data_IF_985079148833
#
_entry.id   IF_985079148833
#
_cell.length_a   1.000
_cell.length_b   1.000
_cell.length_c   1.000
_cell.angle_alpha   90.00
_cell.angle_beta   90.00
_cell.angle_gamma   90.00
#
_symmetry.space_group_name_H-M   'P 1'
#
loop_
_entity.id
_entity.type
_entity.pdbx_description
1 polymer ?
#
# COMPACT_ATOMS: atom_id res chain seq x y z
N UNK A 1 -38.36 -31.92 3.74
CA UNK A 1 -37.37 -31.51 2.42
C UNK A 1 -37.67 -29.60 2.25
N UNK A 2 -36.18 -29.45 2.20
CA UNK A 2 -35.85 -28.00 2.98
C UNK A 2 -36.41 -27.29 1.22
N UNK A 3 -37.53 -26.37 1.73
CA UNK A 3 -38.16 -24.95 0.90
C UNK A 3 -37.06 -24.16 1.01
N UNK A 4 -36.08 -23.91 1.36
CA UNK A 4 -35.21 -22.77 1.27
C UNK A 4 -34.18 -22.99 0.46
N UNK A 5 -33.90 -24.10 0.66
CA UNK A 5 -32.39 -24.62 -0.62
C UNK A 5 -32.76 -24.56 -2.40
N UNK A 6 -34.46 -24.94 -2.03
CA UNK A 6 -35.27 -24.86 -3.49
C UNK A 6 -35.31 -23.25 -3.92
N UNK A 7 -36.06 -22.46 -2.84
CA UNK A 7 -36.14 -21.26 -3.42
C UNK A 7 -34.69 -20.49 -3.40
N UNK A 8 -33.74 -20.59 -3.06
CA UNK A 8 -32.04 -20.14 -3.02
C UNK A 8 -31.80 -20.75 -4.45
N UNK A 9 -32.31 -21.94 -5.07
CA UNK A 9 -31.74 -22.18 -6.61
C UNK A 9 -32.48 -21.32 -7.39
N UNK A 10 -33.68 -21.33 -7.26
CA UNK A 10 -34.57 -20.60 -8.06
C UNK A 10 -34.18 -18.45 -8.23
N UNK A 11 -33.83 -18.02 -6.92
CA UNK A 11 -33.51 -17.04 -7.19
C UNK A 11 -32.01 -16.92 -7.99
N UNK A 12 -31.38 -17.40 -7.50
CA UNK A 12 -30.25 -17.46 -8.29
C UNK A 12 -30.18 -18.30 -9.84
N UNK A 13 -31.30 -18.92 -10.24
CA UNK A 13 -31.53 -19.49 -11.52
C UNK A 13 -32.28 -17.67 -11.92
N UNK A 14 -32.98 -16.85 -11.18
CA UNK A 14 -33.67 -15.93 -12.26
C UNK A 14 -32.23 -15.07 -12.03
N UNK A 15 -30.81 -14.54 -11.06
CA UNK A 15 -30.64 -13.98 -10.92
C UNK A 15 -29.50 -14.53 -12.60
N UNK A 16 -29.53 -15.43 -12.79
CA UNK A 16 -28.73 -15.75 -13.88
C UNK A 16 -29.62 -15.82 -15.19
N UNK A 17 -30.59 -15.59 -15.25
CA UNK A 17 -31.66 -15.17 -16.99
C UNK A 17 -31.77 -13.48 -17.04
N UNK A 18 -30.83 -12.71 -16.13
CA UNK A 18 -30.90 -11.38 -16.31
C UNK A 18 -32.61 -10.51 -16.82
N UNK A 19 -33.54 -11.42 -15.65
CA UNK A 19 -34.96 -10.98 -15.82
C UNK A 19 -35.24 -9.45 -14.42
N UNK A 20 -34.39 -8.60 -14.89
CA UNK A 20 -34.10 -7.15 -13.54
C UNK A 20 -33.45 -6.48 -14.93
N UNK A 21 -34.71 -4.98 -14.34
CA UNK A 21 -34.49 -4.24 -15.81
C UNK A 21 -33.37 -3.21 -15.49
N UNK A 22 -32.80 -3.44 -16.90
CA UNK A 22 -31.24 -2.83 -17.26
C UNK A 22 -30.50 -3.19 -18.26
N UNK A 23 -31.04 -2.67 -19.37
CA UNK A 23 -30.02 -3.20 -20.90
C UNK A 23 -29.93 -4.70 -20.45
N UNK A 24 -31.16 -5.36 -20.70
CA UNK A 24 -30.90 -6.83 -21.17
C UNK A 24 -30.46 -7.24 -22.39
N UNK A 25 -30.13 -6.68 -23.27
CA UNK A 25 -29.80 -6.90 -24.83
C UNK A 25 -28.27 -7.35 -24.96
N UNK A 26 -27.32 -6.94 -24.02
CA UNK A 26 -25.77 -7.37 -23.93
C UNK A 26 -25.50 -7.12 -22.26
N UNK A 27 -25.98 -8.30 -21.39
CA UNK A 27 -25.31 -8.20 -20.21
C UNK A 27 -23.62 -8.58 -20.09
N UNK A 28 -23.08 -8.89 -21.43
CA UNK A 28 -21.71 -9.39 -20.55
C UNK A 28 -20.81 -8.24 -22.05
N UNK A 29 -21.65 -6.84 -22.50
CA UNK A 29 -21.06 -6.23 -23.52
C UNK A 29 -19.26 -5.75 -22.77
N UNK A 30 -19.33 -5.56 -21.93
CA UNK A 30 -18.00 -5.55 -21.55
C UNK A 30 -16.94 -6.83 -22.10
N UNK A 31 -17.45 -7.81 -21.79
CA UNK A 31 -16.49 -9.06 -22.03
C UNK A 31 -16.49 -9.40 -23.88
N UNK A 32 -17.28 -8.94 -24.38
CA UNK A 32 -16.95 -8.94 -26.19
C UNK A 32 -15.95 -7.89 -26.19
N UNK A 33 -15.72 -6.44 -25.35
CA UNK A 33 -15.06 -5.92 -25.91
C UNK A 33 -13.24 -6.40 -25.23
N UNK A 34 -13.02 -7.29 -24.18
CA UNK A 34 -12.44 -7.70 -23.50
C UNK A 34 -11.79 -6.96 -22.79
N UNK A 35 -13.22 -6.56 -21.44
CA UNK A 35 -12.76 -5.44 -20.69
C UNK A 35 -12.59 -6.96 -19.54
N UNK A 36 -12.42 -7.10 -18.13
CA UNK A 36 -12.58 -7.44 -16.94
C UNK A 36 -13.83 -7.42 -16.35
N UNK A 37 -14.31 -8.16 -15.41
CA UNK A 37 -15.56 -7.74 -14.36
C UNK A 37 -14.49 -7.65 -13.41
N UNK A 38 -13.12 -7.86 -12.66
CA UNK A 38 -12.46 -7.81 -11.57
C UNK A 38 -11.08 -7.14 -12.04
N UNK A 39 -10.50 -6.05 -11.32
CA UNK A 39 -9.86 -5.54 -11.52
C UNK A 39 -8.97 -5.37 -10.79
N UNK A 40 -7.47 -6.48 -11.50
CA UNK A 40 -6.72 -6.96 -9.77
C UNK A 40 -5.61 -6.13 -9.90
N UNK A 41 -4.27 -6.37 -8.81
CA UNK A 41 -3.00 -5.31 -8.86
C UNK A 41 -2.56 -5.55 -10.07
N UNK A 42 -2.79 -6.98 -10.81
CA UNK A 42 -1.65 -7.35 -11.79
C UNK A 42 -2.04 -6.49 -13.32
N UNK A 43 -3.65 -6.21 -13.13
CA UNK A 43 -3.67 -5.55 -14.60
C UNK A 43 -3.22 -4.29 -14.32
N UNK A 44 -3.39 -3.40 -13.38
CA UNK A 44 -2.86 -1.91 -13.08
C UNK A 44 -1.40 -2.00 -13.23
N UNK A 45 -0.82 -3.05 -12.50
CA UNK A 45 1.01 -3.32 -12.97
C UNK A 45 1.45 -3.73 -14.41
N UNK A 46 0.03 -4.56 -14.95
CA UNK A 46 0.72 -4.89 -16.75
C UNK A 46 0.20 -3.31 -17.49
N UNK A 47 -0.65 -2.38 -17.32
CA UNK A 47 -1.09 -1.32 -17.71
C UNK A 47 0.27 -0.22 -17.26
N UNK A 48 0.76 0.05 -16.25
CA UNK A 48 1.61 1.23 -15.90
C UNK A 48 3.05 0.78 -16.82
N UNK A 49 3.70 -0.70 -16.82
CA UNK A 49 4.56 -1.16 -17.43
C UNK A 49 4.88 -1.09 -18.62
N UNK A 50 3.45 -1.96 -19.52
CA UNK A 50 3.47 -2.12 -20.85
C UNK A 50 2.93 -1.13 -21.43
N UNK A 51 1.92 -0.12 -21.38
CA UNK A 51 1.11 0.92 -21.59
C UNK A 51 2.11 2.09 -21.33
N UNK A 52 2.24 2.89 -23.09
CA UNK A 52 3.41 4.03 -22.75
C UNK A 52 2.77 5.55 -22.24
N UNK A 53 0.92 5.20 -21.78
CA UNK A 53 0.33 6.43 -21.45
C UNK A 53 -0.14 6.06 -19.68
N UNK A 54 -0.24 5.28 -19.78
CA UNK A 54 -0.36 4.79 -18.29
C UNK A 54 1.51 4.61 -17.59
N UNK A 55 2.02 4.75 -18.43
CA UNK A 55 3.64 4.97 -17.66
C UNK A 55 3.75 6.19 -17.59
N UNK A 56 3.28 6.78 -18.98
CA UNK A 56 3.47 8.70 -19.00
C UNK A 56 2.72 9.37 -17.84
N UNK A 57 1.32 8.49 -17.75
CA UNK A 57 0.69 9.78 -16.32
C UNK A 57 1.21 9.35 -14.72
N UNK A 58 1.26 8.56 -14.60
CA UNK A 58 2.39 7.80 -13.82
C UNK A 58 3.31 8.70 -12.90
N UNK A 59 4.69 8.60 -14.46
CA UNK A 59 5.80 9.35 -14.14
C UNK A 59 5.66 10.96 -14.10
N UNK A 60 4.27 11.37 -15.12
CA UNK A 60 4.51 12.74 -14.97
C UNK A 60 3.65 13.68 -13.83
N UNK A 61 2.89 12.55 -13.04
CA UNK A 61 2.43 13.07 -11.56
C UNK A 61 3.39 13.64 -10.51
N UNK A 62 4.20 11.79 -10.70
CA UNK A 62 5.07 11.83 -9.53
C UNK A 62 6.62 12.71 -9.67
N UNK A 63 6.33 13.18 -11.19
CA UNK A 63 8.22 14.24 -11.28
C UNK A 63 7.60 15.47 -10.85
N UNK A 64 5.94 15.68 -11.03
CA UNK A 64 5.54 16.88 -10.68
C UNK A 64 5.44 16.89 -9.26
N UNK A 65 4.73 16.10 -8.39
CA UNK A 65 4.69 16.24 -6.61
C UNK A 65 6.23 16.05 -6.13
N UNK A 66 7.37 14.98 -6.69
CA UNK A 66 8.68 15.03 -6.40
C UNK A 66 9.59 16.13 -7.13
N UNK A 67 9.10 17.69 -7.39
CA UNK A 67 10.29 17.94 -8.02
C UNK A 67 11.03 18.43 -7.44
N UNK A 68 10.46 18.88 -5.92
CA UNK A 68 11.52 19.71 -4.81
C UNK A 68 10.66 18.63 -3.58
N UNK A 69 12.09 18.14 -2.58
CA UNK A 69 11.76 17.49 -1.64
C UNK A 69 11.36 18.13 -0.72
N UNK A 70 10.03 17.22 0.12
CA UNK A 70 9.47 18.00 1.47
C UNK A 70 10.05 19.07 2.15
N UNK A 71 9.92 20.09 2.83
CA UNK A 71 10.19 20.76 3.82
C UNK A 71 9.77 20.25 5.25
N UNK A 72 10.54 20.16 6.12
CA UNK A 72 10.44 19.39 7.59
C UNK A 72 10.58 20.66 8.59
N UNK A 73 9.31 21.03 8.96
CA UNK A 73 8.97 22.06 10.13
C UNK A 73 8.72 21.68 11.32
N UNK A 74 9.66 21.86 12.17
CA UNK A 74 9.05 21.77 13.99
C UNK A 74 7.65 22.68 14.32
N UNK A 75 6.78 22.07 14.56
CA UNK A 75 5.69 22.16 15.30
C UNK A 75 4.97 22.78 14.00
N UNK A 76 3.24 23.40 14.19
CA UNK A 76 2.33 23.77 13.17
C UNK A 76 2.65 24.32 12.12
N UNK A 77 2.04 24.32 11.11
CA UNK A 77 2.07 25.51 9.37
C UNK A 77 2.29 26.29 10.14
N UNK A 78 1.29 27.44 10.93
CA UNK A 78 1.24 28.79 11.63
C UNK A 78 2.50 29.38 12.40
N UNK A 79 3.35 27.87 13.05
CA UNK A 79 4.76 28.45 13.61
C UNK A 79 5.63 28.47 12.52
N UNK A 80 5.71 28.04 11.53
CA UNK A 80 6.63 28.43 10.84
C UNK A 80 7.75 29.03 11.40
N UNK A 81 8.94 28.93 12.22
CA UNK A 81 10.70 29.59 12.85
C UNK A 81 10.63 30.17 11.20
N UNK A 82 10.79 31.58 11.19
CA UNK A 82 11.70 32.44 10.24
C UNK A 82 13.07 32.17 9.96
N UNK A 83 13.48 30.96 10.27
CA UNK A 83 14.88 30.64 10.46
C UNK A 83 14.45 29.23 11.01
N UNK A 84 15.26 27.84 10.15
CA UNK A 84 15.72 26.71 10.62
C UNK A 84 16.26 26.70 11.68
N UNK A 85 15.74 25.62 12.03
CA UNK A 85 15.80 25.40 13.73
C UNK A 85 16.73 24.51 13.94
N UNK A 86 18.03 24.06 14.65
CA UNK A 86 18.77 22.99 14.61
C UNK A 86 18.36 21.30 14.27
N UNK A 87 16.99 21.23 14.80
CA UNK A 87 16.90 20.07 14.69
C UNK A 87 15.67 19.74 13.12
N UNK A 88 14.90 20.56 12.76
CA UNK A 88 14.93 20.88 11.20
C UNK A 88 15.87 20.48 10.37
N UNK A 89 17.21 21.39 10.28
CA UNK A 89 18.59 21.41 9.60
C UNK A 89 19.09 19.57 9.87
N UNK A 90 18.77 18.84 11.15
CA UNK A 90 19.11 17.76 11.52
C UNK A 90 18.39 16.76 10.78
N UNK A 91 17.34 16.75 10.75
CA UNK A 91 16.19 15.79 9.56
C UNK A 91 16.19 16.13 8.93
N UNK A 92 15.96 17.06 8.02
CA UNK A 92 16.20 17.53 6.63
C UNK A 92 17.55 17.01 6.18
N UNK A 93 19.00 16.56 7.01
CA UNK A 93 20.09 16.25 6.36
C UNK A 93 19.91 14.63 6.31
N UNK A 94 18.91 14.38 7.20
CA UNK A 94 18.79 12.74 7.40
C UNK A 94 18.14 12.47 6.35
N UNK A 95 16.46 12.81 5.87
CA UNK A 95 15.87 12.38 5.05
C UNK A 95 16.37 12.49 4.03
N UNK A 96 17.72 13.53 3.39
CA UNK A 96 18.01 13.62 2.03
C UNK A 96 18.31 12.69 1.70
N UNK A 97 19.03 11.35 1.69
CA UNK A 97 19.10 10.13 1.21
C UNK A 97 18.04 8.86 0.96
N UNK A 98 17.00 9.54 2.05
CA UNK A 98 15.78 8.46 2.16
C UNK A 98 14.75 8.85 0.81
N UNK A 99 14.51 10.20 0.82
CA UNK A 99 13.39 10.61 0.07
C UNK A 99 13.39 9.61 -1.38
N UNK A 100 14.11 9.49 -2.27
CA UNK A 100 14.02 8.66 -3.15
C UNK A 100 13.59 7.03 -3.46
N UNK A 101 13.68 6.58 -1.77
CA UNK A 101 12.71 5.75 -1.90
C UNK A 101 11.23 6.00 -1.16
N UNK A 102 11.10 7.05 -0.80
CA UNK A 102 9.14 7.54 -0.26
C UNK A 102 8.92 7.88 -1.77
N UNK A 103 9.27 8.55 -2.77
CA UNK A 103 9.09 8.90 -3.88
C UNK A 103 8.85 7.30 -4.76
N UNK A 104 9.69 6.14 -4.36
CA UNK A 104 9.10 4.59 -5.41
C UNK A 104 8.68 3.84 -4.35
N UNK A 105 8.07 4.20 -3.13
CA UNK A 105 6.76 3.72 -2.35
C UNK A 105 5.24 4.88 -2.68
N UNK A 106 5.46 5.64 -3.27
CA UNK A 106 4.65 6.49 -3.50
C UNK A 106 4.25 6.31 -5.27
N UNK A 107 5.50 6.19 -5.84
CA UNK A 107 4.80 5.35 -7.00
C UNK A 107 4.43 4.09 -7.60
N UNK A 108 4.66 3.34 -6.09
CA UNK A 108 3.90 2.14 -6.25
C UNK A 108 2.43 2.24 -5.35
N UNK A 109 2.33 3.28 -4.85
CA UNK A 109 0.58 3.53 -4.54
C UNK A 109 -0.23 4.12 -5.50
N UNK A 110 0.48 4.99 -6.39
CA UNK A 110 -0.18 5.11 -8.01
C UNK A 110 -0.13 4.14 -8.61
N UNK A 111 0.36 3.03 -8.38
CA UNK A 111 0.22 1.93 -9.83
C UNK A 111 -1.12 1.06 -8.71
N UNK A 112 -0.63 0.49 -7.35
CA UNK A 112 -1.66 -0.43 -6.84
C UNK A 112 -2.86 0.27 -5.81
N UNK A 113 -3.46 -0.47 -4.83
CA UNK A 113 -3.96 0.17 -3.92
C UNK A 113 -3.72 0.86 -2.96
N UNK A 114 -2.41 0.01 -2.47
CA UNK A 114 -1.89 0.70 -1.65
C UNK A 114 -0.01 0.11 -2.02
N UNK A 115 0.87 1.14 -1.31
CA UNK A 115 1.76 0.58 -0.87
C UNK A 115 2.48 0.92 0.43
N UNK A 116 3.98 0.51 0.49
CA UNK A 116 4.44 0.35 1.82
C UNK A 116 5.91 0.61 1.61
N UNK A 117 6.60 1.18 3.12
CA UNK A 117 7.94 1.51 3.41
C UNK A 117 7.93 0.66 4.56
N UNK A 118 8.99 -0.62 4.63
CA UNK A 118 9.59 -1.40 5.63
C UNK A 118 10.71 -0.98 6.21
N UNK A 119 10.67 -0.46 6.92
CA UNK A 119 11.59 0.01 8.37
C UNK A 119 12.97 -0.89 8.48
N UNK A 120 13.41 -1.50 7.86
CA UNK A 120 14.80 -1.97 8.14
C UNK A 120 15.39 -1.17 9.89
N UNK A 121 15.35 -1.21 10.56
CA UNK A 121 15.87 -1.21 12.16
C UNK A 121 16.81 -1.88 12.88
N UNK A 122 17.91 -1.31 13.67
CA UNK A 122 18.93 -1.93 13.98
C UNK A 122 18.52 -1.92 15.95
N UNK A 123 17.10 -2.74 15.98
CA UNK A 123 17.26 -2.53 17.16
C UNK A 123 17.33 -4.15 18.17
N UNK A 124 18.07 -4.69 17.24
CA UNK A 124 17.92 -6.17 17.50
C UNK A 124 16.82 -7.04 18.36
N UNK A 125 15.73 -6.74 17.60
CA UNK A 125 14.42 -7.64 17.39
C UNK A 125 14.54 -7.98 16.47
N UNK A 126 13.64 -9.88 16.40
CA UNK A 126 13.03 -9.97 14.78
C UNK A 126 11.83 -9.12 14.52
N UNK A 127 11.58 -9.10 13.10
CA UNK A 127 10.75 -8.40 12.25
C UNK A 127 9.43 -8.49 12.64
N UNK A 128 8.66 -9.56 13.54
CA UNK A 128 8.01 -9.84 14.16
C UNK A 128 7.21 -9.14 15.24
N UNK A 129 8.17 -8.89 15.95
CA UNK A 129 8.09 -7.86 17.28
C UNK A 129 8.25 -6.29 17.18
N UNK A 130 7.57 -5.40 17.83
CA UNK A 130 7.57 -4.09 18.33
C UNK A 130 9.16 -3.47 18.18
N UNK A 131 9.33 -2.62 17.13
CA UNK A 131 10.58 -1.66 17.33
C UNK A 131 10.79 -1.28 18.90
N UNK A 132 12.32 -1.80 18.93
CA UNK A 132 12.36 -0.96 20.21
C UNK A 132 12.58 0.39 20.61
N UNK A 133 11.92 1.35 20.91
CA UNK A 133 11.69 2.52 20.60
C UNK A 133 13.13 3.51 21.66
N UNK A 134 13.41 2.70 22.96
CA UNK A 134 14.72 3.22 23.84
C UNK A 134 15.64 3.12 23.11
N UNK A 135 15.44 1.80 22.25
CA UNK A 135 17.43 1.62 21.82
C UNK A 135 17.07 2.81 20.42
N UNK A 136 16.17 2.58 19.50
CA UNK A 136 16.04 3.61 18.51
C UNK A 136 16.61 4.79 18.85
N UNK A 137 16.07 5.45 20.11
CA UNK A 137 16.40 6.70 20.88
C UNK A 137 18.25 6.71 21.33
N UNK A 138 18.48 5.57 21.74
CA UNK A 138 19.84 5.98 21.81
C UNK A 138 21.05 5.63 20.69
N UNK A 139 20.36 5.41 19.57
CA UNK A 139 21.21 4.97 18.22
C UNK A 139 21.03 6.37 17.81
N UNK A 140 20.08 6.83 17.69
CA UNK A 140 19.45 8.20 16.82
C UNK A 140 19.77 7.85 15.27
N UNK A 141 20.36 8.57 14.06
CA UNK A 141 20.03 8.56 12.92
C UNK A 141 20.83 6.89 12.26
N UNK A 142 21.26 6.56 13.44
CA UNK A 142 22.23 5.15 12.85
C UNK A 142 21.15 3.58 13.20
N UNK A 143 20.36 3.79 13.88
CA UNK A 143 19.25 3.66 13.98
C UNK A 143 18.55 2.86 12.48
N UNK A 144 17.87 3.51 11.77
CA UNK A 144 17.57 3.04 10.43
C UNK A 144 18.62 2.61 9.28
N UNK A 145 18.58 1.10 9.12
CA UNK A 145 19.78 0.89 8.29
C UNK A 145 18.91 0.68 7.15
N UNK A 146 17.54 0.52 5.85
CA UNK A 146 17.35 0.50 5.28
C UNK A 146 15.90 0.86 4.75
N UNK A 147 15.53 2.02 4.32
CA UNK A 147 14.57 1.91 3.44
C UNK A 147 13.77 1.07 2.71
N UNK A 148 12.75 0.20 2.81
CA UNK A 148 12.03 -0.74 1.70
C UNK A 148 10.86 -0.42 1.21
N UNK A 149 11.02 0.10 -0.05
CA UNK A 149 9.46 0.17 -0.78
C UNK A 149 9.12 -1.28 -1.43
N UNK A 150 7.36 -1.18 -1.18
CA UNK A 150 7.31 -2.47 -1.49
C UNK A 150 6.14 -2.57 -1.77
N UNK A 151 5.62 -3.15 -3.08
CA UNK A 151 4.39 -3.37 -3.60
C UNK A 151 3.35 -3.93 -2.92
N UNK A 152 2.05 -3.78 -3.55
CA UNK A 152 0.91 -4.52 -2.49
C UNK A 152 0.94 -5.84 -2.66
N UNK A 153 1.24 -6.33 -3.89
CA UNK A 153 1.07 -8.16 -3.27
C UNK A 153 2.61 -8.13 -2.75
N UNK A 154 3.54 -7.78 -2.45
CA UNK A 154 4.78 -7.83 -1.51
C UNK A 154 4.48 -7.81 -0.38
N UNK A 155 3.50 -7.01 0.63
CA UNK A 155 2.83 -6.94 2.03
C UNK A 155 1.47 -7.05 1.46
N UNK A 156 0.78 -8.13 2.23
CA UNK A 156 -0.56 -8.71 3.01
C UNK A 156 -0.39 -8.68 4.51
N UNK A 157 -2.00 -8.85 4.92
CA UNK A 157 -1.75 -8.80 5.79
C UNK A 157 -1.83 -10.06 6.67
N UNK A 158 -1.44 -10.51 7.36
CA UNK A 158 -1.14 -12.19 7.83
C UNK A 158 -2.39 -11.92 9.69
N UNK A 159 -2.75 -11.13 9.74
CA UNK A 159 -3.45 -10.95 10.97
C UNK A 159 -4.24 -9.75 11.54
N UNK A 160 -5.34 -9.64 11.65
CA UNK A 160 -6.24 -8.60 11.78
C UNK A 160 -6.35 -8.25 13.58
N UNK A 161 -6.58 -7.38 13.59
CA UNK A 161 -7.29 -6.87 14.98
C UNK A 161 -8.97 -7.52 15.03
N UNK A 162 -9.20 -8.38 15.57
CA UNK A 162 -10.26 -8.72 15.75
C UNK A 162 -11.40 -8.60 17.08
N UNK A 163 -10.14 -7.77 17.93
CA UNK A 163 -11.13 -7.16 19.92
C UNK A 163 -11.62 -6.41 19.27
N UNK A 164 -13.34 -6.34 19.49
CA UNK A 164 -14.21 -4.57 19.32
C UNK A 164 -13.86 -4.27 20.33
N UNK A 165 -13.09 -4.11 21.50
CA UNK A 165 -12.58 -3.84 22.75
C UNK A 165 -11.75 -2.77 22.81
N UNK A 166 -10.59 -2.88 21.31
CA UNK A 166 -9.82 -2.33 20.85
C UNK A 166 -9.91 -1.26 20.32
N UNK A 167 -8.98 -0.76 20.40
CA UNK A 167 -8.80 0.78 19.87
C UNK A 167 -8.29 0.58 18.39
N UNK A 168 -7.32 -0.44 18.10
CA UNK A 168 -7.30 -0.97 16.95
C UNK A 168 -8.09 -1.67 15.98
N UNK A 169 -9.33 -2.07 16.77
CA UNK A 169 -9.80 -2.88 15.50
C UNK A 169 -10.28 -2.71 14.37
N UNK A 170 -10.03 -3.82 13.72
CA UNK A 170 -10.41 -3.61 11.95
C UNK A 170 -8.78 -2.92 11.70
N UNK A 171 -7.81 -2.60 12.09
CA UNK A 171 -6.31 -2.72 11.54
C UNK A 171 -5.16 -4.14 11.63
N UNK A 172 -4.51 -4.03 11.29
CA UNK A 172 -3.68 -5.11 10.74
C UNK A 172 -2.81 -5.18 12.11
N UNK A 173 -2.84 -6.31 12.48
CA UNK A 173 -1.95 -6.53 13.65
C UNK A 173 -0.31 -6.96 13.22
N UNK A 174 -0.36 -7.96 12.25
CA UNK A 174 0.82 -8.42 11.25
C UNK A 174 0.55 -8.40 10.01
N UNK A 175 1.64 -8.25 9.52
CA UNK A 175 1.96 -8.39 8.02
C UNK A 175 2.66 -9.74 7.85
N UNK A 176 2.69 -9.83 6.13
CA UNK A 176 3.34 -11.48 5.61
C UNK A 176 3.95 -10.20 4.65
N UNK A 177 5.07 -10.16 4.68
CA UNK A 177 6.10 -9.61 3.33
C UNK A 177 6.46 -11.23 2.50
N UNK A 178 6.24 -10.65 1.14
CA UNK A 178 6.92 -11.12 -0.06
C UNK A 178 7.96 -10.83 -0.56
N UNK A 179 8.98 -11.52 -0.23
CA UNK A 179 10.34 -10.80 -0.83
C UNK A 179 10.93 -10.63 -2.34
N UNK A 180 9.48 -11.98 -2.94
CA UNK A 180 9.95 -11.89 -4.30
C UNK A 180 9.61 -10.70 -5.33
N UNK A 181 10.19 -10.48 -6.34
CA UNK A 181 10.33 -9.40 -7.12
C UNK A 181 8.64 -9.62 -7.71
N UNK A 182 8.05 -8.37 -7.99
CA UNK A 182 6.67 -8.84 -9.15
C UNK A 182 7.27 -7.89 -9.98
N UNK A 183 6.71 -9.36 -10.83
CA UNK A 183 6.55 -9.25 -12.32
C UNK A 183 7.71 -10.21 -13.08
N UNK A 184 8.26 -10.16 -14.09
CA UNK A 184 8.99 -11.76 -14.77
C UNK A 184 10.24 -12.15 -14.02
N UNK A 185 10.75 -10.59 -12.95
CA UNK A 185 12.37 -10.72 -12.78
C UNK A 185 12.35 -12.29 -11.86
N UNK A 186 13.71 -12.68 -11.97
CA UNK A 186 14.44 -14.06 -11.09
C UNK A 186 14.25 -14.05 -10.13
N UNK A 187 13.83 -14.22 -8.63
CA UNK A 187 14.18 -13.93 -7.16
C UNK A 187 15.61 -14.37 -7.33
N UNK A 188 16.33 -13.38 -6.62
CA UNK A 188 17.85 -13.98 -5.96
C UNK A 188 17.89 -13.71 -4.51
N UNK A 189 17.97 -14.01 -3.73
CA UNK A 189 18.69 -14.34 -2.74
C UNK A 189 17.83 -15.12 -1.56
N UNK A 190 18.14 -14.97 -0.20
CA UNK A 190 17.45 -16.03 0.85
C UNK A 190 15.63 -15.54 0.98
N UNK A 191 14.56 -15.63 1.22
CA UNK A 191 13.51 -15.76 1.28
C UNK A 191 13.52 -15.27 3.23
N UNK A 192 13.00 -14.17 3.62
CA UNK A 192 12.41 -14.33 4.79
C UNK A 192 11.00 -14.86 5.11
N UNK A 193 10.46 -15.55 6.26
CA UNK A 193 9.37 -15.99 6.30
C UNK A 193 8.88 -15.54 7.90
N UNK A 194 9.65 -14.47 8.11
CA UNK A 194 8.87 -13.80 9.33
C UNK A 194 7.79 -12.77 9.11
N UNK A 195 6.69 -12.63 9.89
CA UNK A 195 5.50 -12.00 9.53
C UNK A 195 6.12 -10.57 9.99
N UNK A 196 5.75 -9.25 9.68
CA UNK A 196 6.42 -8.24 9.80
C UNK A 196 5.35 -7.25 10.79
N UNK A 197 5.87 -6.99 11.76
CA UNK A 197 5.38 -5.76 13.22
C UNK A 197 4.42 -4.62 12.61
N UNK A 198 3.43 -3.93 12.61
CA UNK A 198 3.07 -2.94 11.92
C UNK A 198 3.85 -1.40 12.08
N UNK A 199 4.27 -1.70 13.84
CA UNK A 199 5.37 -0.71 14.04
C UNK A 199 6.87 -0.37 13.06
N UNK A 200 6.84 -0.98 12.18
CA UNK A 200 8.25 -1.44 10.97
C UNK A 200 7.66 -1.04 9.76
N UNK A 201 6.29 -0.61 9.30
CA UNK A 201 5.51 -0.49 8.33
C UNK A 201 4.98 0.78 8.47
N UNK A 202 5.68 2.04 6.86
CA UNK A 202 4.71 3.16 6.83
C UNK A 202 3.93 2.38 5.62
N UNK A 203 2.07 2.76 5.90
CA UNK A 203 1.73 2.31 4.62
C UNK A 203 1.38 3.69 3.73
N UNK A 204 1.31 3.96 2.27
CA UNK A 204 0.80 4.64 1.40
C UNK A 204 -0.57 3.91 1.08
N UNK A 205 -1.52 5.07 1.09
CA UNK A 205 -2.99 4.36 0.74
C UNK A 205 -3.14 5.54 0.21
N UNK A 206 -3.59 6.06 -1.30
CA UNK A 206 -3.84 7.75 -1.65
C UNK A 206 -5.46 7.00 -1.82
N UNK A 207 -6.54 8.53 -2.10
CA UNK A 207 -7.78 7.91 -1.73
C UNK A 207 -8.91 6.77 -0.90
N UNK A 208 -8.08 6.20 0.11
CA UNK A 208 -9.17 5.77 0.78
C UNK A 208 -9.62 6.90 2.16
N UNK A 209 -10.92 7.15 1.99
CA UNK A 209 -11.63 7.71 2.58
C UNK A 209 -12.20 7.48 3.92
N UNK A 210 -12.04 6.12 4.06
CA UNK A 210 -12.98 5.32 4.96
C UNK A 210 -11.43 4.42 5.74
N UNK A 211 -11.57 4.58 7.23
CA UNK A 211 -10.39 3.33 8.19
C UNK A 211 -9.98 2.36 7.21
N UNK A 212 -10.62 2.04 6.14
CA UNK A 212 -9.41 0.87 5.23
C UNK A 212 -8.29 1.68 4.78
N UNK A 213 -6.92 1.11 5.19
CA UNK A 213 -5.75 1.31 5.09
C UNK A 213 -5.28 0.86 3.81
N UNK A 214 -6.24 0.06 3.47
CA UNK A 214 -5.60 -0.58 2.21
C UNK A 214 -6.77 -0.92 0.81
N UNK A 215 -7.84 0.43 1.08
CA UNK A 215 -8.78 0.33 -0.31
C UNK A 215 -8.20 1.63 -0.63
N UNK A 216 -7.47 1.81 -1.60
CA UNK A 216 -6.68 3.46 -1.87
C UNK A 216 -7.33 3.06 -3.36
N UNK A 217 -7.28 4.06 -4.21
CA UNK A 217 -7.50 4.06 -5.57
C UNK A 217 -6.29 4.72 -6.49
N UNK A 218 -6.06 3.42 -7.50
CA UNK A 218 -4.77 3.59 -8.45
C UNK A 218 -5.24 4.73 -9.22
N UNK A 219 -4.39 5.18 -9.57
CA UNK A 219 -3.78 6.58 -10.67
C UNK A 219 -3.57 5.69 -12.06
N UNK A 220 -3.46 4.48 -12.17
CA UNK A 220 -3.51 4.23 -13.71
C UNK A 220 -4.15 3.36 -13.74
#
# INVERSE_FOLDING_TARGET
MNNLATEMRRANYLNSIGIGGGNTKRPTLYQEFGYPRTITFNDFYNMYRRNAVGSAVVHRLLDGCWQDYPVIVDGDESQEAKKTNPWEKNVTRFMKKWWPKVKDADRRNMVGRYSALLLQIKDNRPWNEEVDTALVKKLGEAALVKLIPVWEPQLTVAEWDNDRQSETFGQPKMFNFNEQPVGDEAFVGPTRGEPVHPSRVILFCEGSEDDNVLSGYPAA
#
